data_IF_074689752344
#
_entry.id   IF_074689752344
#
_cell.length_a   1.000
_cell.length_b   1.000
_cell.length_c   1.000
_cell.angle_alpha   90.00
_cell.angle_beta   90.00
_cell.angle_gamma   90.00
#
_symmetry.space_group_name_H-M   'P 1'
#
loop_
_entity.id
_entity.type
_entity.pdbx_description
1 polymer ?
#
# COMPACT_ATOMS: atom_id res chain seq x y z
N UNK A 1 -28.99 -13.10 -2.67
CA UNK A 1 -29.78 -14.28 -1.38
C UNK A 1 -30.64 -12.73 -1.19
N UNK A 2 -31.94 -13.39 -0.67
CA UNK A 2 -33.11 -12.75 0.39
C UNK A 2 -33.37 -13.30 1.65
N UNK A 3 -32.83 -12.82 2.95
CA UNK A 3 -33.66 -13.53 4.15
C UNK A 3 -34.40 -12.48 4.20
N UNK A 4 -35.31 -13.32 4.74
CA UNK A 4 -36.59 -12.74 5.74
C UNK A 4 -36.50 -12.74 6.87
N UNK A 5 -36.55 -11.87 8.29
CA UNK A 5 -36.54 -11.75 9.43
C UNK A 5 -38.12 -11.44 10.00
N UNK A 6 -38.75 -13.17 10.24
CA UNK A 6 -40.05 -13.46 10.66
C UNK A 6 -40.25 -12.45 11.52
N UNK A 7 -39.47 -11.84 12.78
CA UNK A 7 -39.76 -11.03 14.03
C UNK A 7 -40.28 -9.86 14.30
N UNK A 8 -39.52 -8.74 12.94
CA UNK A 8 -39.37 -7.85 12.45
C UNK A 8 -40.28 -7.78 11.07
N UNK A 9 -40.62 -8.49 10.68
CA UNK A 9 -41.20 -9.01 9.27
C UNK A 9 -40.02 -7.76 8.05
N UNK A 10 -39.06 -7.84 8.38
CA UNK A 10 -37.31 -6.99 7.49
C UNK A 10 -36.93 -8.06 6.62
N UNK A 11 -36.75 -7.62 5.05
CA UNK A 11 -36.12 -8.77 4.08
C UNK A 11 -35.05 -7.49 4.01
N UNK A 12 -33.80 -8.26 4.25
CA UNK A 12 -32.37 -8.35 3.60
C UNK A 12 -31.57 -8.60 2.47
N UNK A 13 -31.22 -8.09 2.05
CA UNK A 13 -30.57 -8.38 0.19
C UNK A 13 -29.34 -8.44 0.52
N UNK A 14 -29.02 -9.54 0.14
CA UNK A 14 -27.11 -9.90 -0.20
C UNK A 14 -26.79 -10.58 -1.47
N UNK A 15 -25.94 -9.60 -2.18
CA UNK A 15 -25.53 -9.87 -3.53
C UNK A 15 -23.92 -9.51 -3.31
N UNK A 16 -23.41 -9.70 -4.46
CA UNK A 16 -21.90 -10.20 -3.72
C UNK A 16 -21.24 -8.82 -3.62
N UNK A 17 -21.86 -7.53 -4.22
CA UNK A 17 -21.23 -6.09 -4.16
C UNK A 17 -21.10 -5.48 -3.01
N UNK A 18 -22.43 -6.26 -2.32
CA UNK A 18 -22.53 -5.69 -0.74
C UNK A 18 -22.16 -6.46 0.44
N UNK A 19 -21.75 -7.76 -0.13
CA UNK A 19 -21.13 -8.73 0.97
C UNK A 19 -20.28 -9.30 0.45
N UNK A 20 -19.76 -10.55 1.09
CA UNK A 20 -18.88 -11.93 0.64
C UNK A 20 -19.67 -12.75 0.07
N UNK A 21 -20.43 -12.97 -0.57
CA UNK A 21 -20.78 -13.79 -1.43
C UNK A 21 -20.43 -13.92 -3.06
N UNK A 22 -19.75 -14.98 -3.20
CA UNK A 22 -18.64 -15.40 -3.65
C UNK A 22 -19.56 -15.09 -5.58
N UNK A 23 -21.00 -15.31 -5.84
CA UNK A 23 -22.07 -15.03 -6.56
C UNK A 23 -23.20 -15.00 -6.52
N UNK A 24 -24.01 -14.15 -7.08
CA UNK A 24 -25.34 -13.42 -7.08
C UNK A 24 -26.49 -14.81 -7.69
N UNK A 25 -25.69 -16.19 -8.69
CA UNK A 25 -26.11 -17.17 -9.15
C UNK A 25 -25.85 -18.23 -8.02
N UNK A 26 -27.09 -18.49 -7.11
CA UNK A 26 -26.91 -19.77 -6.22
C UNK A 26 -27.79 -20.69 -6.67
N UNK A 27 -27.37 -21.51 -6.79
CA UNK A 27 -28.33 -22.71 -7.33
C UNK A 27 -28.79 -24.05 -6.14
N UNK A 28 -28.62 -24.14 -5.49
CA UNK A 28 -28.90 -24.69 -4.43
C UNK A 28 -28.51 -24.05 -2.76
N UNK A 29 -29.28 -24.28 -2.12
CA UNK A 29 -29.58 -23.96 -0.74
C UNK A 29 -29.98 -25.26 0.28
N UNK A 30 -28.29 -25.68 1.03
CA UNK A 30 -28.80 -26.60 1.97
C UNK A 30 -28.68 -26.23 3.98
N UNK A 31 -29.66 -26.44 4.73
CA UNK A 31 -29.34 -25.94 6.02
C UNK A 31 -28.41 -26.70 6.45
N UNK A 32 -27.56 -26.54 7.21
CA UNK A 32 -26.62 -27.41 7.93
C UNK A 32 -26.84 -27.56 9.48
N UNK A 33 -26.37 -28.81 10.04
CA UNK A 33 -26.84 -28.74 11.54
C UNK A 33 -26.92 -27.80 12.76
N UNK A 34 -25.69 -27.03 12.84
CA UNK A 34 -25.12 -26.14 13.01
C UNK A 34 -25.68 -24.63 12.87
N UNK A 35 -26.73 -24.79 11.77
CA UNK A 35 -27.77 -23.03 11.54
C UNK A 35 -26.79 -22.30 10.54
N UNK A 36 -26.37 -23.15 10.23
CA UNK A 36 -25.25 -22.22 8.75
C UNK A 36 -26.23 -22.79 7.67
N UNK A 37 -25.84 -22.02 6.74
CA UNK A 37 -26.53 -22.43 5.24
C UNK A 37 -25.67 -22.68 4.30
N UNK A 38 -25.72 -23.52 3.71
CA UNK A 38 -24.66 -23.33 2.35
C UNK A 38 -25.08 -23.72 1.27
N UNK A 39 -24.56 -22.82 0.23
CA UNK A 39 -25.10 -22.47 -0.54
C UNK A 39 -23.62 -22.90 -1.95
N UNK A 40 -24.41 -23.61 -2.98
CA UNK A 40 -23.51 -23.39 -4.35
C UNK A 40 -23.96 -22.76 -5.41
N UNK A 41 -22.81 -22.65 -6.04
CA UNK A 41 -22.94 -20.99 -6.46
C UNK A 41 -22.02 -21.43 -8.24
N UNK A 42 -21.95 -20.56 -8.82
CA UNK A 42 -21.25 -20.74 -9.93
C UNK A 42 -19.95 -20.73 -10.37
N UNK A 43 -19.52 -20.02 -8.85
CA UNK A 43 -17.73 -20.02 -8.33
C UNK A 43 -17.23 -20.99 -7.43
N UNK A 44 -18.37 -21.17 -6.77
CA UNK A 44 -17.66 -22.24 -5.26
C UNK A 44 -19.43 -22.74 -4.82
N UNK A 45 -18.84 -22.66 -3.25
CA UNK A 45 -19.48 -22.56 -1.84
C UNK A 45 -19.35 -21.99 -1.01
N UNK A 46 -20.19 -20.78 -1.39
CA UNK A 46 -20.85 -19.86 -0.03
C UNK A 46 -21.48 -20.32 1.15
N UNK A 47 -21.21 -20.49 2.20
CA UNK A 47 -21.47 -20.87 4.01
C UNK A 47 -21.91 -19.14 4.74
N UNK A 48 -23.53 -19.35 4.56
CA UNK A 48 -23.53 -18.05 5.57
C UNK A 48 -23.86 -18.34 6.85
N UNK A 49 -23.44 -17.40 7.74
CA UNK A 49 -23.45 -17.55 9.15
C UNK A 49 -24.30 -16.30 9.66
N UNK A 50 -25.59 -17.66 10.04
CA UNK A 50 -27.11 -16.38 10.41
C UNK A 50 -26.66 -15.60 11.67
N UNK A 51 -25.82 -15.64 12.75
CA UNK A 51 -25.69 -15.04 13.92
C UNK A 51 -24.84 -13.99 13.58
N UNK A 52 -23.82 -14.15 12.79
CA UNK A 52 -22.48 -13.27 12.32
C UNK A 52 -22.81 -12.32 11.09
N UNK A 53 -23.78 -13.06 10.66
CA UNK A 53 -24.54 -12.61 9.29
C UNK A 53 -23.23 -11.91 8.63
N UNK A 54 -22.05 -13.14 8.08
CA UNK A 54 -21.04 -13.69 7.55
C UNK A 54 -20.87 -14.41 6.12
N UNK A 55 -20.58 -14.17 5.23
CA UNK A 55 -20.38 -15.14 4.35
C UNK A 55 -18.70 -16.10 4.49
N UNK A 56 -18.68 -17.28 4.70
CA UNK A 56 -17.32 -17.67 3.84
C UNK A 56 -17.40 -18.79 2.99
N UNK A 57 -16.31 -18.90 2.04
CA UNK A 57 -16.53 -19.12 0.32
C UNK A 57 -15.24 -20.11 0.29
N UNK A 58 -15.86 -21.26 -0.23
CA UNK A 58 -14.92 -22.16 -0.91
C UNK A 58 -14.83 -22.22 -1.98
N UNK A 59 -13.33 -22.25 -2.52
CA UNK A 59 -13.32 -22.37 -3.98
C UNK A 59 -12.45 -23.38 -4.30
N UNK A 60 -12.05 -23.23 -5.76
CA UNK A 60 -11.01 -24.46 -6.60
C UNK A 60 -9.85 -23.99 -6.36
N UNK A 61 -9.55 -22.99 -5.62
CA UNK A 61 -8.10 -22.36 -5.34
C UNK A 61 -7.91 -22.36 -3.57
N UNK A 62 -9.28 -23.15 -3.10
CA UNK A 62 -8.81 -23.63 -1.82
C UNK A 62 -8.85 -24.66 -1.51
N UNK A 63 -8.78 -26.33 -2.81
CA UNK A 63 -8.99 -26.95 -2.91
C UNK A 63 -10.41 -27.79 -3.01
N UNK A 64 -11.36 -26.96 -3.22
CA UNK A 64 -12.34 -27.62 -3.80
C UNK A 64 -12.76 -27.96 -4.93
N UNK A 65 -13.13 -29.60 -5.37
CA UNK A 65 -12.52 -30.41 -6.33
C UNK A 65 -13.03 -29.55 -7.64
N UNK A 66 -14.59 -29.15 -7.73
CA UNK A 66 -15.49 -27.90 -8.65
C UNK A 66 -15.47 -26.54 -8.21
N UNK A 67 -15.63 -25.64 -9.21
CA UNK A 67 -15.85 -24.75 -8.70
C UNK A 67 -17.34 -23.96 -9.52
N UNK A 68 -17.88 -24.80 -10.60
CA UNK A 68 -19.10 -25.16 -11.27
C UNK A 68 -20.37 -25.78 -11.07
N UNK A 69 -21.23 -25.83 -10.12
CA UNK A 69 -22.19 -26.09 -9.63
C UNK A 69 -23.60 -26.21 -10.56
N UNK A 70 -24.48 -27.10 -10.06
CA UNK A 70 -25.75 -27.35 -11.20
C UNK A 70 -26.67 -26.99 -10.80
N UNK A 71 -27.76 -26.38 -10.87
CA UNK A 71 -28.80 -25.82 -10.75
C UNK A 71 -29.65 -27.12 -9.61
N UNK A 72 -30.21 -26.92 -8.62
CA UNK A 72 -31.12 -27.90 -8.05
C UNK A 72 -30.58 -28.83 -7.56
N UNK A 73 -29.00 -28.91 -7.47
CA UNK A 73 -28.12 -30.20 -7.53
C UNK A 73 -27.64 -30.48 -6.29
N UNK A 74 -28.54 -30.50 -5.20
CA UNK A 74 -27.74 -30.61 -3.75
C UNK A 74 -28.61 -31.44 -2.96
N UNK A 75 -28.53 -32.17 -1.88
CA UNK A 75 -29.15 -33.27 -0.93
C UNK A 75 -28.28 -32.92 -0.16
N UNK A 76 -28.89 -33.57 1.21
CA UNK A 76 -28.82 -33.82 2.97
C UNK A 76 -29.05 -34.94 2.65
N UNK A 77 -27.87 -36.02 3.37
CA UNK A 77 -27.73 -37.07 3.49
C UNK A 77 -28.06 -37.42 4.91
N UNK A 78 -28.77 -39.06 5.39
CA UNK A 78 -28.94 -39.45 6.30
C UNK A 78 -28.09 -39.48 7.36
N UNK A 79 -26.88 -39.02 6.81
CA UNK A 79 -25.96 -38.87 7.98
C UNK A 79 -24.97 -37.46 8.14
N UNK A 80 -25.89 -36.66 7.63
CA UNK A 80 -26.28 -35.10 7.74
C UNK A 80 -24.73 -34.93 7.01
N UNK A 81 -24.21 -35.74 6.14
CA UNK A 81 -23.47 -34.87 5.26
C UNK A 81 -24.31 -34.16 3.90
N UNK A 82 -23.50 -33.60 3.16
CA UNK A 82 -24.47 -33.25 1.96
C UNK A 82 -23.18 -33.33 0.89
N UNK A 83 -24.48 -33.48 -0.17
CA UNK A 83 -23.84 -33.56 -1.57
C UNK A 83 -24.07 -32.09 -2.82
N UNK A 84 -23.42 -32.01 -3.44
CA UNK A 84 -23.37 -31.02 -4.59
C UNK A 84 -23.46 -31.67 -5.96
N UNK A 85 -23.78 -31.49 -6.54
CA UNK A 85 -23.65 -32.01 -8.24
C UNK A 85 -22.93 -30.52 -9.13
N UNK A 86 -22.05 -31.14 -9.83
CA UNK A 86 -21.19 -30.44 -10.50
C UNK A 86 -20.98 -31.11 -11.33
N UNK A 87 -19.97 -29.74 -12.46
CA UNK A 87 -20.01 -30.22 -14.10
C UNK A 87 -19.05 -31.38 -14.26
N UNK A 88 -18.70 -31.67 -12.90
CA UNK A 88 -17.22 -32.56 -12.96
C UNK A 88 -17.60 -33.99 -12.18
N UNK A 89 -18.83 -34.18 -11.85
CA UNK A 89 -19.68 -34.78 -11.34
C UNK A 89 -20.00 -34.61 -9.79
N UNK A 90 -20.57 -35.66 -8.82
CA UNK A 90 -20.88 -35.12 -7.44
C UNK A 90 -19.86 -35.00 -6.23
N UNK A 91 -20.02 -33.75 -5.35
CA UNK A 91 -18.93 -33.56 -4.65
C UNK A 91 -19.51 -33.88 -3.46
N UNK A 92 -18.79 -34.87 -2.63
CA UNK A 92 -19.49 -35.23 -1.26
C UNK A 92 -18.92 -34.64 -0.03
N UNK A 93 -19.41 -34.13 0.61
CA UNK A 93 -18.75 -33.67 2.44
C UNK A 93 -19.21 -34.52 3.33
N UNK A 94 -18.78 -35.28 4.21
CA UNK A 94 -19.13 -36.26 5.49
C UNK A 94 -19.82 -34.83 6.23
N UNK A 95 -20.17 -35.59 7.13
CA UNK A 95 -20.53 -34.24 8.03
C UNK A 95 -19.56 -34.23 9.13
N UNK A 96 -19.81 -32.69 9.05
CA UNK A 96 -18.96 -31.70 10.46
C UNK A 96 -17.83 -31.38 9.60
N UNK A 97 -17.77 -31.80 8.05
CA UNK A 97 -16.70 -31.14 6.85
C UNK A 97 -17.09 -29.55 7.51
N UNK A 98 -15.62 -28.84 8.05
CA UNK A 98 -15.59 -27.24 8.08
C UNK A 98 -15.25 -27.28 7.03
N UNK A 99 -15.60 -25.71 5.97
CA UNK A 99 -15.20 -24.99 5.33
C UNK A 99 -14.04 -24.18 6.03
N UNK A 100 -12.49 -24.13 4.76
CA UNK A 100 -11.65 -23.64 5.23
C UNK A 100 -11.43 -22.42 5.82
N UNK A 101 -11.41 -22.49 7.22
CA UNK A 101 -11.05 -21.06 8.09
C UNK A 101 -9.85 -20.24 7.37
N UNK A 102 -10.22 -18.82 6.45
CA UNK A 102 -9.22 -18.28 6.53
C UNK A 102 -7.94 -18.34 7.37
N UNK A 103 -7.01 -18.63 7.55
CA UNK A 103 -5.63 -18.41 8.10
C UNK A 103 -4.55 -17.32 7.69
N UNK A 104 -5.53 -16.46 7.64
CA UNK A 104 -4.57 -15.21 7.14
C UNK A 104 -3.12 -14.89 7.42
N UNK A 105 -2.30 -15.13 6.31
CA UNK A 105 -0.86 -15.00 7.08
C UNK A 105 -0.57 -13.77 7.10
N UNK A 106 0.34 -12.94 7.98
CA UNK A 106 0.77 -12.04 8.23
C UNK A 106 1.29 -11.16 7.03
N UNK A 107 0.73 -10.05 6.49
CA UNK A 107 1.57 -9.01 5.99
C UNK A 107 3.64 -8.99 6.23
N UNK A 108 4.66 -9.45 4.81
CA UNK A 108 5.86 -9.13 5.20
C UNK A 108 6.19 -8.30 4.36
N UNK A 109 7.18 -7.20 5.57
CA UNK A 109 7.67 -6.39 4.38
C UNK A 109 9.49 -6.72 4.01
N UNK A 110 9.50 -6.31 3.38
CA UNK A 110 10.99 -7.34 2.72
C UNK A 110 11.94 -6.68 1.48
N UNK A 111 13.04 -6.50 1.54
CA UNK A 111 14.10 -6.56 0.37
C UNK A 111 13.60 -4.80 0.35
N UNK A 112 14.13 -3.94 1.73
CA UNK A 112 14.13 -2.83 1.13
C UNK A 112 15.35 -2.22 0.59
N UNK A 113 15.42 -1.43 -0.34
CA UNK A 113 15.71 -0.66 -1.37
C UNK A 113 16.30 0.55 -1.19
N UNK A 114 17.28 1.09 -1.47
CA UNK A 114 18.00 2.77 -1.65
C UNK A 114 18.44 2.59 -2.78
N UNK A 115 18.09 3.55 -3.39
CA UNK A 115 18.57 3.51 -4.91
C UNK A 115 19.27 2.59 -5.54
N UNK A 116 17.93 1.45 -5.63
CA UNK A 116 18.16 0.24 -6.35
C UNK A 116 19.16 -0.56 -5.59
N UNK A 117 20.05 -0.38 -4.50
CA UNK A 117 20.61 -1.23 -3.75
C UNK A 117 19.75 -1.67 -2.33
N UNK A 118 19.97 -3.20 -2.97
CA UNK A 118 19.20 -3.73 -1.18
C UNK A 118 20.15 -3.55 0.26
N UNK A 119 19.56 -2.92 1.20
CA UNK A 119 19.95 -2.36 2.11
C UNK A 119 19.63 -3.47 3.55
N UNK A 120 20.60 -3.60 4.09
CA UNK A 120 20.39 -4.46 5.38
C UNK A 120 20.31 -3.30 6.67
N UNK A 121 19.88 -4.14 8.12
CA UNK A 121 20.58 -3.24 9.13
C UNK A 121 21.88 -3.39 9.12
N UNK A 122 22.79 -2.20 9.95
CA UNK A 122 24.47 -2.40 10.13
C UNK A 122 24.86 -2.09 9.24
N UNK A 123 24.84 -2.09 8.20
CA UNK A 123 25.61 -1.57 6.59
C UNK A 123 25.44 -0.07 6.52
N UNK A 124 27.15 0.07 6.43
CA UNK A 124 27.29 1.93 6.13
C UNK A 124 26.33 2.42 5.33
N UNK A 125 26.05 3.62 6.14
CA UNK A 125 24.69 4.33 6.04
C UNK A 125 23.15 4.08 5.48
N UNK A 126 23.12 2.61 6.58
CA UNK A 126 21.67 1.98 6.45
C UNK A 126 21.15 2.86 6.76
N UNK A 127 19.83 3.79 6.84
CA UNK A 127 18.87 3.79 7.77
C UNK A 127 18.15 3.25 8.70
N UNK A 128 18.13 2.16 8.47
CA UNK A 128 18.00 0.83 9.18
C UNK A 128 18.42 0.07 10.66
N UNK A 129 17.89 0.07 11.47
CA UNK A 129 18.68 -0.56 13.02
C UNK A 129 18.16 -1.52 13.45
N UNK A 130 16.63 -2.50 12.59
CA UNK A 130 16.64 -3.58 12.57
C UNK A 130 15.74 -3.84 11.48
N UNK A 131 15.00 -5.13 11.19
CA UNK A 131 14.88 -5.66 9.91
C UNK A 131 13.52 -4.48 9.44
N UNK A 132 13.31 -4.06 8.31
CA UNK A 132 11.98 -3.57 8.06
C UNK A 132 10.88 -4.22 8.19
N UNK A 133 10.73 -5.26 8.34
CA UNK A 133 9.58 -5.63 9.00
C UNK A 133 9.20 -5.76 10.83
N UNK A 134 10.11 -4.93 11.41
CA UNK A 134 10.00 -4.18 12.46
C UNK A 134 10.20 -2.92 12.56
N UNK A 135 10.50 -2.38 11.75
CA UNK A 135 10.96 -0.80 11.63
C UNK A 135 9.38 -0.39 11.98
N UNK A 136 9.00 0.39 12.31
CA UNK A 136 7.83 1.59 12.46
C UNK A 136 8.31 2.86 11.99
N UNK A 137 9.44 3.17 12.12
CA UNK A 137 9.94 4.53 12.17
C UNK A 137 11.55 4.71 10.93
N UNK A 138 11.55 4.99 9.27
CA UNK A 138 12.32 5.08 8.89
C UNK A 138 12.84 6.69 8.99
N UNK A 139 13.95 6.84 9.19
CA UNK A 139 14.47 8.15 8.55
C UNK A 139 15.52 7.97 7.99
N UNK A 140 15.30 8.70 6.62
CA UNK A 140 16.20 8.90 5.16
C UNK A 140 16.96 9.91 5.33
N UNK A 141 18.06 9.91 4.48
CA UNK A 141 18.73 11.15 4.02
C UNK A 141 18.68 12.14 3.49
N UNK A 142 18.94 13.01 2.28
CA UNK A 142 18.00 13.86 1.88
C UNK A 142 18.31 13.06 0.05
N UNK A 143 19.64 12.49 0.22
CA UNK A 143 19.67 11.58 -0.87
C UNK A 143 19.12 10.34 -0.96
N UNK A 144 18.67 9.41 0.21
CA UNK A 144 17.44 8.38 -0.22
C UNK A 144 16.24 9.09 -0.05
N UNK A 145 15.88 9.76 -1.03
CA UNK A 145 15.07 9.68 -1.05
C UNK A 145 13.93 9.20 -2.21
N UNK A 146 14.99 8.06 -3.11
CA UNK A 146 14.33 7.21 -3.79
C UNK A 146 14.59 6.39 -3.48
N UNK A 147 13.66 5.33 -2.87
CA UNK A 147 13.85 3.89 -2.00
C UNK A 147 12.46 2.87 -2.80
N UNK A 148 12.35 1.83 -2.20
CA UNK A 148 11.47 0.89 -2.62
C UNK A 148 11.83 -0.62 -1.53
N UNK A 149 10.43 -1.12 -1.38
CA UNK A 149 9.66 -2.16 -0.06
C UNK A 149 9.21 -2.81 -1.15
N UNK A 150 9.20 -4.29 -0.50
CA UNK A 150 8.72 -5.42 -1.12
C UNK A 150 7.31 -5.93 -0.12
N UNK A 151 6.45 -5.78 -0.47
CA UNK A 151 4.95 -6.29 0.00
C UNK A 151 4.82 -7.70 -0.03
N UNK A 152 4.88 -8.69 0.85
CA UNK A 152 4.43 -10.49 0.28
C UNK A 152 3.16 -10.65 1.81
N UNK A 153 2.97 -11.82 1.51
CA UNK A 153 2.23 -12.52 2.11
C UNK A 153 2.26 -14.14 2.04
N UNK A 154 3.02 -14.60 3.55
CA UNK A 154 3.26 -16.17 2.89
C UNK A 154 1.98 -17.29 3.14
N UNK A 155 1.60 -17.28 2.35
CA UNK A 155 0.21 -18.13 2.14
C UNK A 155 -0.06 -19.22 1.44
N UNK A 156 0.36 -20.35 1.82
CA UNK A 156 0.42 -21.76 1.32
C UNK A 156 -0.63 -22.04 0.44
N UNK A 157 -1.94 -22.16 1.34
CA UNK A 157 -2.89 -22.37 0.73
C UNK A 157 -3.58 -21.93 -0.17
N UNK A 158 -4.10 -20.71 -0.51
CA UNK A 158 -3.99 -19.64 -1.46
C UNK A 158 -3.13 -18.52 -1.91
N UNK A 159 -1.89 -18.59 -1.90
CA UNK A 159 -0.84 -17.69 -2.29
C UNK A 159 -1.20 -16.28 -3.18
N UNK A 160 -2.29 -16.36 -4.07
CA UNK A 160 -2.94 -15.30 -4.84
C UNK A 160 -4.12 -14.61 -4.14
N UNK A 161 -4.50 -15.18 -2.95
CA UNK A 161 -5.76 -14.55 -2.49
C UNK A 161 -5.81 -13.30 -1.80
N UNK A 162 -4.35 -12.42 -1.46
CA UNK A 162 -3.80 -11.64 -1.14
C UNK A 162 -3.99 -10.26 -1.80
N UNK A 163 -4.63 -9.15 -1.71
CA UNK A 163 -4.30 -7.87 -2.21
C UNK A 163 -4.26 -6.95 -1.67
N UNK A 164 -2.68 -5.93 -1.99
CA UNK A 164 -2.42 -5.45 -1.29
C UNK A 164 -2.65 -3.39 -1.52
N UNK A 165 -2.89 -2.92 -0.42
CA UNK A 165 -3.59 -1.17 -0.52
C UNK A 165 -2.53 -0.35 -0.08
N UNK A 166 -1.78 0.54 -0.67
CA UNK A 166 -1.41 1.42 -0.06
C UNK A 166 -1.66 2.94 0.18
N UNK A 167 -1.55 3.55 1.00
CA UNK A 167 -1.43 5.11 0.76
C UNK A 167 -0.21 5.84 1.45
N UNK A 168 0.59 6.73 1.03
CA UNK A 168 1.15 7.56 1.81
C UNK A 168 0.89 9.11 1.90
N UNK A 169 0.58 9.35 3.40
CA UNK A 169 -0.18 10.44 3.71
C UNK A 169 0.69 11.54 3.37
N UNK A 170 0.54 13.23 3.01
CA UNK A 170 1.35 14.23 2.69
C UNK A 170 2.05 13.74 0.99
N UNK A 171 1.71 12.74 0.57
CA UNK A 171 1.74 12.61 -0.94
C UNK A 171 0.79 12.01 -2.06
N UNK A 172 0.20 10.71 -1.02
CA UNK A 172 -1.15 10.46 -1.60
C UNK A 172 -1.83 9.65 -0.83
N UNK A 173 -2.90 10.39 -0.64
CA UNK A 173 -3.78 10.45 0.65
C UNK A 173 -5.08 9.11 0.10
N UNK A 174 -5.33 9.25 -1.10
CA UNK A 174 -6.20 7.92 -1.97
C UNK A 174 -5.52 6.61 -1.63
N UNK A 175 -6.22 5.35 -1.25
CA UNK A 175 -5.65 4.18 -1.56
C UNK A 175 -5.40 3.58 -2.96
N UNK A 176 -4.20 3.06 -3.14
CA UNK A 176 -3.95 2.45 -3.97
C UNK A 176 -3.64 0.99 -4.31
N UNK A 177 -4.11 0.37 -4.96
CA UNK A 177 -3.81 -0.71 -5.49
C UNK A 177 -2.31 -1.53 -5.65
N UNK A 178 -1.30 -2.07 -4.74
CA UNK A 178 -0.16 -2.34 -5.02
C UNK A 178 -0.17 -3.58 -6.44
N UNK A 179 0.12 -3.26 -7.61
CA UNK A 179 0.97 -4.15 -8.01
C UNK A 179 0.73 -5.97 -7.97
N UNK A 180 0.72 -6.83 -9.08
CA UNK A 180 1.41 -8.07 -9.04
C UNK A 180 2.46 -8.55 -8.03
N UNK A 181 3.53 -7.55 -8.45
CA UNK A 181 4.95 -7.99 -8.07
C UNK A 181 5.34 -7.52 -6.90
N UNK A 182 4.31 -6.84 -5.89
CA UNK A 182 4.52 -6.77 -4.53
C UNK A 182 5.65 -5.78 -4.61
N UNK A 183 5.98 -5.14 -5.05
CA UNK A 183 6.90 -3.67 -5.04
C UNK A 183 6.21 -2.56 -5.05
N UNK A 184 6.50 -1.89 -4.03
CA UNK A 184 6.04 -0.48 -3.48
C UNK A 184 7.22 0.64 -3.66
N UNK A 185 7.42 1.49 -5.01
CA UNK A 185 8.26 2.05 -5.21
C UNK A 185 8.25 3.64 -4.90
N UNK A 186 8.94 4.55 -4.21
CA UNK A 186 9.09 5.86 -4.48
C UNK A 186 10.02 6.14 -4.84
N UNK A 187 9.94 7.62 -5.92
CA UNK A 187 10.86 7.93 -6.27
C UNK A 187 11.22 9.43 -6.33
N UNK A 188 12.06 10.23 -5.99
CA UNK A 188 12.30 11.49 -5.98
C UNK A 188 11.38 12.59 -4.98
N UNK A 189 11.16 11.38 -3.47
CA UNK A 189 10.40 12.67 -2.48
C UNK A 189 10.53 13.42 -1.84
N UNK A 190 10.05 14.49 -1.86
CA UNK A 190 10.53 15.81 -1.12
C UNK A 190 10.81 15.68 0.00
N UNK A 191 11.89 16.48 0.54
CA UNK A 191 11.66 16.31 2.12
C UNK A 191 10.83 16.84 2.96
N UNK A 192 10.32 15.97 4.10
CA UNK A 192 9.15 16.31 4.80
C UNK A 192 9.04 14.77 5.49
N UNK A 193 7.84 14.73 6.33
CA UNK A 193 7.42 13.92 6.94
C UNK A 193 6.20 13.12 6.31
N UNK A 194 6.16 11.92 6.71
CA UNK A 194 5.19 11.22 5.92
C UNK A 194 4.59 9.94 6.02
N UNK A 195 3.46 9.39 6.30
CA UNK A 195 3.12 8.54 6.86
C UNK A 195 2.80 7.33 5.70
N UNK A 196 3.51 6.25 5.63
CA UNK A 196 3.06 4.97 4.57
C UNK A 196 2.12 4.12 5.27
N UNK A 197 0.60 4.11 4.86
CA UNK A 197 -0.03 2.91 5.27
C UNK A 197 -0.21 2.17 4.26
N UNK A 198 0.14 0.27 4.57
CA UNK A 198 -0.33 -0.38 3.94
C UNK A 198 -1.46 -1.84 4.65
N UNK A 199 -2.69 -1.81 3.75
CA UNK A 199 -3.53 -2.74 3.78
C UNK A 199 -3.30 -3.88 3.09
N UNK A 200 -3.46 -5.13 3.73
CA UNK A 200 -3.71 -6.51 3.09
C UNK A 200 -5.29 -6.96 3.19
N UNK A 201 -6.12 -7.20 2.13
CA UNK A 201 -7.37 -7.42 1.93
C UNK A 201 -7.75 -9.06 1.09
N UNK A 202 -8.55 -9.61 1.82
CA UNK A 202 -8.54 -11.00 0.84
C UNK A 202 -9.40 -10.74 -0.73
N UNK A 203 -8.73 -11.24 -1.35
CA UNK A 203 -9.31 -10.84 -2.82
C UNK A 203 -11.26 -11.95 -2.85
N UNK A 204 -11.46 -12.49 -1.91
CA UNK A 204 -12.82 -12.72 -1.82
C UNK A 204 -13.62 -12.11 -1.06
N UNK A 205 -12.93 -11.05 0.28
CA UNK A 205 -13.61 -10.52 0.82
C UNK A 205 -12.93 -9.59 0.81
N UNK A 206 -13.42 -8.56 0.16
CA UNK A 206 -12.58 -6.85 -0.80
C UNK A 206 -13.10 -5.81 0.02
N UNK A 207 -13.68 -6.20 1.23
CA UNK A 207 -14.39 -5.11 2.18
C UNK A 207 -13.65 -5.07 3.41
N UNK A 208 -13.11 -6.35 3.68
CA UNK A 208 -12.70 -6.68 4.91
C UNK A 208 -11.25 -6.57 4.88
N UNK A 209 -10.27 -5.93 5.23
CA UNK A 209 -9.53 -5.62 5.27
C UNK A 209 -8.83 -6.49 6.76
N UNK A 210 -7.64 -7.80 6.85
CA UNK A 210 -7.34 -8.35 7.61
C UNK A 210 -6.10 -7.57 8.72
N UNK A 211 -5.19 -6.85 8.24
CA UNK A 211 -4.17 -6.64 8.69
C UNK A 211 -3.78 -4.79 7.79
N UNK A 212 -3.74 -4.19 8.72
CA UNK A 212 -3.15 -2.92 8.24
C UNK A 212 -1.91 -2.29 9.66
N UNK A 213 -1.00 -1.70 8.57
CA UNK A 213 0.38 -1.63 9.17
C UNK A 213 0.27 -0.38 8.52
N UNK A 214 1.31 0.65 9.71
CA UNK A 214 2.20 2.05 9.04
C UNK A 214 3.44 2.22 9.38
N UNK A 215 4.21 2.94 8.62
CA UNK A 215 5.22 3.21 8.89
C UNK A 215 5.64 4.91 9.27
N UNK A 216 6.07 5.78 9.68
CA UNK A 216 6.30 7.00 9.53
C UNK A 216 7.86 7.10 9.01
N UNK A 217 7.77 7.67 7.70
CA UNK A 217 8.92 8.25 6.75
C UNK A 217 9.51 9.83 7.36
N UNK A 218 10.24 9.82 7.30
CA UNK A 218 11.21 11.35 7.62
C UNK A 218 11.97 11.54 6.70
N UNK A 219 12.01 12.11 5.74
CA UNK A 219 13.05 12.71 4.56
C UNK A 219 13.69 13.78 5.33
N UNK A 220 15.29 13.94 5.63
CA UNK A 220 15.73 14.90 6.04
C UNK A 220 15.59 15.89 5.18
N UNK A 221 16.41 17.16 4.99
CA UNK A 221 16.42 18.50 4.70
C UNK A 221 17.55 18.57 4.31
N UNK A 222 18.40 18.79 2.80
CA UNK A 222 19.65 19.33 2.54
C UNK A 222 20.17 19.90 2.97
N UNK A 223 21.47 19.92 3.58
CA UNK A 223 22.40 20.59 4.29
C UNK A 223 22.09 22.30 3.93
N UNK A 224 22.40 22.27 2.79
CA UNK A 224 22.23 23.69 1.86
C UNK A 224 21.21 24.87 1.92
N UNK A 225 20.13 23.70 2.50
CA UNK A 225 18.78 24.46 2.83
C UNK A 225 18.81 24.98 4.55
N UNK A 226 19.72 24.71 5.21
CA UNK A 226 20.29 25.08 6.40
C UNK A 226 19.81 26.49 6.59
N UNK A 227 19.28 26.59 8.13
CA UNK A 227 19.75 28.31 8.09
C UNK A 227 21.21 28.66 8.50
N UNK A 228 22.29 27.78 8.38
CA UNK A 228 23.52 28.59 8.85
C UNK A 228 23.92 28.76 7.16
N UNK A 229 23.57 27.73 6.18
CA UNK A 229 23.98 28.16 5.23
C UNK A 229 23.13 29.08 4.22
N UNK A 230 21.71 29.35 4.66
CA UNK A 230 21.48 30.64 4.11
C UNK A 230 22.18 31.80 4.99
N UNK A 231 22.90 31.82 6.02
CA UNK A 231 23.20 32.98 6.17
C UNK A 231 24.57 33.12 5.85
N UNK A 232 25.29 32.08 5.23
CA UNK A 232 26.62 32.23 4.73
C UNK A 232 26.25 32.57 3.00
N UNK A 233 25.01 32.15 2.54
CA UNK A 233 24.97 33.18 1.33
C UNK A 233 24.77 34.35 1.17
N UNK A 234 23.46 34.91 2.49
CA UNK A 234 23.32 36.28 2.86
C UNK A 234 24.75 36.88 2.77
N UNK A 235 25.78 36.34 3.77
CA UNK A 235 27.33 37.22 3.89
C UNK A 235 27.61 37.10 2.79
N UNK A 236 27.61 36.39 1.89
CA UNK A 236 28.41 36.24 1.26
C UNK A 236 28.18 37.36 -0.08
N UNK A 237 26.91 37.41 -0.34
CA UNK A 237 26.11 38.18 -1.51
C UNK A 237 26.34 39.85 -0.74
N UNK A 238 26.36 40.04 0.61
CA UNK A 238 26.70 41.35 0.58
C UNK A 238 28.01 41.62 0.43
N UNK A 239 28.93 40.84 0.78
CA UNK A 239 30.69 40.63 0.70
C UNK A 239 30.84 41.12 -0.98
N UNK A 240 30.19 40.64 -1.83
CA UNK A 240 30.32 40.77 -3.33
C UNK A 240 29.76 42.08 -3.72
N UNK A 241 28.89 42.67 -3.00
CA UNK A 241 28.16 43.92 -3.36
C UNK A 241 29.17 45.28 -3.12
N UNK A 242 29.57 44.82 -1.44
CA UNK A 242 30.78 45.80 -1.25
C UNK A 242 32.17 45.83 -1.84
N UNK A 243 32.59 44.63 -2.05
CA UNK A 243 33.54 44.55 -3.36
C UNK A 243 32.62 45.38 -4.72
N UNK A 244 32.28 44.90 -5.09
CA UNK A 244 31.80 45.33 -5.95
C UNK A 244 31.83 46.79 -6.58
N UNK A 245 31.26 47.56 -5.35
CA UNK A 245 30.92 49.12 -5.28
C UNK A 245 32.19 49.83 -4.79
N UNK A 246 33.16 48.88 -4.31
CA UNK A 246 34.25 49.58 -3.69
C UNK A 246 35.22 49.49 -5.39
N UNK A 247 35.27 48.36 -6.07
CA UNK A 247 36.17 48.54 -7.36
C UNK A 247 35.45 49.35 -8.48
N UNK A 248 34.31 49.57 -8.45
CA UNK A 248 33.18 51.01 -9.31
C UNK A 248 33.85 52.12 -8.80
N UNK A 249 34.17 52.01 -7.80
CA UNK A 249 34.17 53.56 -7.36
C UNK A 249 35.83 53.99 -7.47
N UNK A 250 36.90 53.24 -7.56
CA UNK A 250 38.24 52.78 -7.70
C UNK A 250 38.16 53.27 -9.20
N UNK A 251 37.49 52.71 -10.05
CA UNK A 251 37.79 52.96 -10.98
C UNK A 251 37.16 53.96 -11.75
N UNK A 252 36.12 54.81 -11.36
CA UNK A 252 35.99 56.11 -11.53
C UNK A 252 36.86 57.04 -10.59
N UNK A 253 37.21 56.93 -9.32
CA UNK A 253 38.56 57.71 -9.38
C UNK A 253 39.71 57.96 -10.15
N UNK A 254 40.19 56.36 -10.59
CA UNK A 254 41.47 56.37 -11.96
C UNK A 254 40.83 57.47 -13.12
N UNK A 255 39.88 57.27 -13.60
CA UNK A 255 38.99 57.94 -14.80
C UNK A 255 39.17 59.64 -14.70
N UNK A 256 38.40 59.66 -13.57
CA UNK A 256 38.90 61.14 -13.39
C UNK A 256 40.10 62.09 -13.05
N UNK A 257 40.94 61.17 -12.58
CA UNK A 257 42.49 61.29 -12.50
C UNK A 257 42.87 61.50 -14.00
N UNK A 258 42.83 60.19 -14.28
CA UNK A 258 43.37 60.27 -15.61
C UNK A 258 42.76 61.84 -16.77
N UNK A 259 41.23 61.71 -16.72
CA UNK A 259 40.98 63.45 -17.52
C UNK A 259 41.99 64.46 -17.02
N UNK A 260 41.65 64.78 -15.76
CA UNK A 260 42.60 66.01 -14.86
C UNK A 260 43.96 65.76 -15.61
N UNK A 261 44.89 64.64 -15.34
CA UNK A 261 46.00 64.73 -15.84
C UNK A 261 46.40 64.80 -17.76
N UNK A 262 45.10 64.47 -18.34
CA UNK A 262 45.14 64.91 -19.97
C UNK A 262 45.03 66.44 -19.59
N UNK A 263 43.85 66.89 -19.51
CA UNK A 263 43.92 68.29 -18.79
C UNK A 263 45.12 69.26 -18.72
N UNK A 264 45.64 68.96 -18.12
CA UNK A 264 47.12 69.40 -17.29
C UNK A 264 47.84 69.52 -18.59
N UNK A 265 48.51 68.27 -19.52
CA UNK A 265 49.36 67.95 -20.04
C UNK A 265 48.33 68.93 -21.56
N UNK A 266 47.79 68.90 -21.90
CA UNK A 266 46.91 70.14 -23.07
C UNK A 266 47.36 71.14 -23.19
N UNK A 267 46.98 71.79 -21.36
CA UNK A 267 47.17 73.06 -20.66
C UNK A 267 48.46 73.89 -21.05
N UNK A 268 49.49 72.79 -20.96
CA UNK A 268 51.11 73.03 -20.87
C UNK A 268 51.77 73.21 -22.41
N UNK A 269 51.04 72.74 -23.19
CA UNK A 269 51.44 72.65 -24.52
C UNK A 269 50.89 73.88 -25.53
N UNK A 270 50.33 74.49 -24.77
CA UNK A 270 50.13 76.09 -25.38
C UNK A 270 50.93 76.91 -24.68
#
# INVERSE_FOLDING_TARGET
MVVYNAKDSTFKHYHKDNCALISNNIYTILPESDGHILMSTENGISCFHPTEKTFHNWTKEQGLMSSCFSASSGTLRKNKGFVFGSTDGAIEFPEGTRLPKYIYSPMILSDFQILYQTVFPGSPNSPLKENINQTDRLKLKYNQNTFSLSISSINYDAPDNVTFYWKLEGFYDDWNRLGEEGHLRFTNLASGDYKLYIRAVSKEEPYLYFEERSIDISIARPVWFSFWAIACYVLLTVLMSVVGFRVMALRKQKKISDEKTRFFVNTARH
#
